data_IF_955419127349
#
_entry.id   IF_955419127349
#
_cell.length_a   1.000
_cell.length_b   1.000
_cell.length_c   1.000
_cell.angle_alpha   90.00
_cell.angle_beta   90.00
_cell.angle_gamma   90.00
#
_symmetry.space_group_name_H-M   'P 1'
#
loop_
_entity.id
_entity.type
_entity.pdbx_description
1 polymer ?
#
# COMPACT_ATOMS: atom_id res chain seq x y z
N UNK A 1 16.03 14.62 -22.54
CA UNK A 1 16.56 15.15 -21.66
C UNK A 1 16.30 15.32 -20.69
N UNK A 2 14.73 15.57 -20.83
CA UNK A 2 13.84 16.22 -19.78
C UNK A 2 14.32 15.40 -18.24
N UNK A 3 13.62 13.80 -18.24
CA UNK A 3 13.73 13.32 -16.76
C UNK A 3 15.41 13.03 -16.32
N UNK A 4 16.12 12.75 -17.38
CA UNK A 4 17.61 12.64 -16.96
C UNK A 4 17.97 14.16 -16.10
N UNK A 5 17.68 15.02 -16.63
CA UNK A 5 17.74 16.09 -15.92
C UNK A 5 17.61 16.58 -14.43
N UNK A 6 15.73 16.34 -14.40
CA UNK A 6 15.50 16.11 -13.06
C UNK A 6 15.93 15.20 -12.23
N UNK A 7 16.38 14.00 -12.67
CA UNK A 7 16.85 13.10 -12.15
C UNK A 7 18.23 13.66 -11.23
N UNK A 8 19.15 14.85 -11.88
CA UNK A 8 20.37 15.14 -11.49
C UNK A 8 20.36 16.29 -11.23
N UNK A 9 18.93 16.85 -11.33
CA UNK A 9 18.96 18.48 -9.93
C UNK A 9 18.04 18.13 -8.96
N UNK A 10 18.19 19.11 -8.13
CA UNK A 10 18.24 19.07 -6.53
C UNK A 10 16.65 20.38 -6.67
N UNK A 11 15.22 20.21 -6.73
CA UNK A 11 14.61 20.51 -6.47
C UNK A 11 14.57 21.23 -4.66
N UNK A 12 14.39 22.53 -4.66
CA UNK A 12 14.36 23.14 -3.29
C UNK A 12 12.99 22.16 -2.56
N UNK A 13 13.13 22.10 -1.36
CA UNK A 13 12.40 21.49 -0.46
C UNK A 13 11.31 22.04 -0.03
N UNK A 14 11.08 23.67 -0.08
CA UNK A 14 10.53 24.89 -0.14
C UNK A 14 9.07 24.82 -1.31
N UNK A 15 9.88 24.48 -2.44
CA UNK A 15 9.15 24.11 -4.20
C UNK A 15 7.52 23.89 -3.78
N UNK A 16 6.93 24.97 -4.59
CA UNK A 16 5.38 24.66 -4.58
C UNK A 16 5.26 23.24 -5.30
N UNK A 17 5.85 22.80 -6.10
CA UNK A 17 5.37 21.64 -6.61
C UNK A 17 5.42 20.10 -5.64
N UNK A 18 5.93 20.45 -4.09
CA UNK A 18 5.65 19.74 -3.19
C UNK A 18 4.44 19.92 -2.39
N UNK A 19 3.54 20.85 -3.03
CA UNK A 19 2.44 21.30 -1.97
C UNK A 19 1.78 19.75 -1.37
N UNK A 20 0.88 19.19 -3.05
CA UNK A 20 0.61 17.82 -2.75
C UNK A 20 1.25 16.93 -1.81
N UNK A 21 2.43 16.51 -2.13
CA UNK A 21 3.51 15.76 -1.51
C UNK A 21 2.81 16.02 0.01
N UNK A 22 3.45 17.42 0.60
CA UNK A 22 3.62 17.44 1.99
C UNK A 22 2.29 17.31 2.78
N UNK A 23 0.70 17.45 2.12
CA UNK A 23 -0.33 17.46 2.54
C UNK A 23 -0.46 15.88 2.83
N UNK A 24 -0.67 14.72 1.62
CA UNK A 24 -0.64 13.69 1.75
C UNK A 24 0.78 13.08 2.87
N UNK A 25 2.13 13.51 2.69
CA UNK A 25 3.27 13.08 3.74
C UNK A 25 2.41 13.32 5.32
N UNK A 26 1.85 14.76 5.46
CA UNK A 26 1.34 14.75 6.51
C UNK A 26 -0.12 14.03 7.14
N UNK A 27 -0.66 13.85 6.21
CA UNK A 27 -1.88 12.64 6.95
C UNK A 27 -1.58 11.81 7.23
N UNK A 28 -0.22 11.01 5.94
CA UNK A 28 -0.10 9.99 6.78
C UNK A 28 0.93 9.88 8.06
N UNK A 29 1.34 10.96 8.60
CA UNK A 29 2.13 10.80 10.25
C UNK A 29 1.81 11.38 10.93
N UNK A 30 0.21 11.93 10.84
CA UNK A 30 -0.80 12.15 11.70
C UNK A 30 -1.77 11.06 11.67
N UNK A 31 -1.82 9.62 10.91
CA UNK A 31 -2.54 8.70 11.12
C UNK A 31 -2.10 7.84 12.32
N UNK A 32 -2.70 7.02 12.90
CA UNK A 32 -2.66 5.86 14.01
C UNK A 32 -2.31 4.73 13.24
N UNK A 33 -2.59 4.29 11.97
CA UNK A 33 -3.25 3.51 11.18
C UNK A 33 -3.11 3.86 10.19
N UNK A 34 -2.88 3.15 8.76
CA UNK A 34 -2.80 2.66 7.33
C UNK A 34 -3.75 2.04 7.16
N UNK A 35 -4.76 2.56 6.26
CA UNK A 35 -5.80 1.21 5.56
C UNK A 35 -5.85 0.91 3.86
N UNK A 36 -5.05 0.47 3.27
CA UNK A 36 -5.14 0.40 1.67
C UNK A 36 -6.41 -0.48 1.23
N UNK A 37 -7.26 -0.46 0.88
CA UNK A 37 -8.21 -0.74 -0.12
C UNK A 37 -7.76 -1.02 -1.44
N UNK A 38 -7.11 -1.96 -2.37
CA UNK A 38 -6.96 -1.82 -3.80
C UNK A 38 -7.32 -2.90 -4.54
N UNK A 39 -7.85 -2.75 -5.83
CA UNK A 39 -8.11 -4.11 -7.20
C UNK A 39 -6.32 -4.41 -7.35
N UNK A 40 -6.41 -5.81 -7.86
CA UNK A 40 -5.42 -6.13 -8.36
C UNK A 40 -5.75 -5.16 -10.05
N UNK A 41 -4.43 -5.13 -10.62
CA UNK A 41 -4.55 -4.58 -11.67
C UNK A 41 -3.11 -4.99 -12.83
N UNK A 42 -3.52 -5.61 -13.84
CA UNK A 42 -2.72 -6.87 -14.55
C UNK A 42 -1.54 -6.86 -13.21
N UNK A 43 -1.30 -7.83 -12.96
CA UNK A 43 -0.65 -8.57 -11.88
C UNK A 43 0.08 -7.78 -10.45
N UNK A 44 -0.35 -5.98 -10.76
CA UNK A 44 0.00 -5.24 -9.53
C UNK A 44 -0.81 -4.76 -9.57
N UNK A 45 -0.76 -3.21 -8.47
CA UNK A 45 -1.31 -2.25 -8.42
C UNK A 45 -1.97 -1.09 -9.35
N UNK A 46 -3.00 -0.44 -9.12
CA UNK A 46 -3.50 0.80 -10.14
C UNK A 46 -3.01 1.39 -9.97
N UNK A 47 -2.64 2.45 -11.22
CA UNK A 47 -1.82 3.78 -10.90
C UNK A 47 -1.96 4.92 -10.45
N UNK A 48 -3.55 5.34 -9.92
CA UNK A 48 -3.67 5.80 -8.88
C UNK A 48 -2.97 5.63 -7.29
N UNK A 49 -2.89 4.47 -6.97
CA UNK A 49 -2.40 3.91 -5.92
C UNK A 49 -0.44 4.02 -6.01
N UNK A 50 -0.16 3.79 -7.45
CA UNK A 50 1.22 4.03 -7.70
C UNK A 50 1.66 5.77 -7.39
N UNK A 51 0.62 6.84 -7.68
CA UNK A 51 0.73 8.34 -7.88
C UNK A 51 1.18 8.24 -6.53
N UNK A 52 -0.37 7.99 -5.61
CA UNK A 52 -0.05 8.71 -4.31
C UNK A 52 1.46 7.95 -3.95
N UNK A 53 1.95 6.43 -3.82
CA UNK A 53 3.11 6.05 -3.67
C UNK A 53 4.46 7.04 -3.41
N UNK A 54 4.25 7.55 -5.03
CA UNK A 54 5.30 8.79 -5.25
C UNK A 54 4.79 9.91 -4.68
N UNK A 55 3.92 10.16 -4.25
CA UNK A 55 3.84 11.29 -3.59
C UNK A 55 4.36 11.50 -2.18
N UNK A 56 4.52 10.60 -1.32
CA UNK A 56 4.28 9.77 -0.27
C UNK A 56 6.36 9.40 0.30
N UNK A 57 6.70 8.69 -0.71
CA UNK A 57 7.69 8.17 -1.10
C UNK A 57 8.89 8.94 -1.57
N UNK A 58 9.63 10.21 -0.23
CA UNK A 58 10.18 11.13 -0.75
C UNK A 58 11.63 11.23 0.21
N UNK A 59 12.84 10.95 -1.09
CA UNK A 59 13.97 11.11 0.14
C UNK A 59 13.95 12.42 0.76
N UNK A 60 14.87 12.60 2.05
CA UNK A 60 14.91 13.73 2.62
C UNK A 60 13.75 14.10 3.09
N UNK A 61 12.56 13.13 3.43
CA UNK A 61 11.42 13.03 4.21
C UNK A 61 10.83 12.59 4.79
N UNK A 62 10.74 11.68 3.87
CA UNK A 62 10.10 9.92 4.48
C UNK A 62 10.91 8.56 4.44
N UNK A 63 12.15 9.07 3.50
CA UNK A 63 13.21 7.74 3.71
C UNK A 63 14.58 8.56 3.50
N UNK A 64 15.55 8.32 4.31
CA UNK A 64 17.30 8.50 3.77
C UNK A 64 17.81 7.36 3.09
N UNK A 65 19.04 7.92 2.86
CA UNK A 65 20.10 6.95 2.10
C UNK A 65 20.93 7.03 2.78
N UNK A 66 21.84 5.53 3.34
CA UNK A 66 22.55 5.35 3.91
C UNK A 66 23.31 4.46 3.22
N UNK A 67 24.83 4.11 4.15
CA UNK A 67 25.54 2.97 3.60
C UNK A 67 24.99 1.21 3.30
N UNK A 68 23.63 1.22 4.45
CA UNK A 68 23.54 0.27 4.03
C UNK A 68 22.13 0.21 3.16
N UNK A 69 21.82 0.88 2.58
CA UNK A 69 20.87 0.94 2.19
C UNK A 69 19.73 2.25 2.33
N UNK A 70 18.50 2.15 1.84
CA UNK A 70 17.45 3.30 2.45
C UNK A 70 16.70 2.66 3.86
N UNK A 71 16.96 3.88 4.80
CA UNK A 71 16.48 3.89 6.02
C UNK A 71 15.11 4.70 5.86
N UNK A 72 13.61 4.07 6.29
CA UNK A 72 12.15 5.00 6.67
C UNK A 72 12.49 5.97 8.00
N UNK A 73 11.85 7.36 7.71
CA UNK A 73 12.01 7.95 8.94
C UNK A 73 10.53 8.14 9.61
N UNK A 74 9.59 7.76 8.93
CA UNK A 74 7.99 7.14 9.33
C UNK A 74 8.40 6.53 10.77
N UNK A 75 7.50 6.99 11.97
CA UNK A 75 6.99 6.00 13.18
C UNK A 75 6.46 4.96 12.77
N UNK A 76 6.40 3.59 12.74
CA UNK A 76 6.18 2.33 12.74
C UNK A 76 4.74 2.35 13.11
N UNK A 77 3.24 1.94 12.12
CA UNK A 77 2.03 1.70 12.36
C UNK A 77 1.73 0.73 12.07
N UNK A 78 0.46 0.05 12.44
CA UNK A 78 -0.51 -0.80 11.85
C UNK A 78 -0.60 -0.36 10.48
N UNK A 79 -0.34 -1.43 9.16
CA UNK A 79 -0.87 -1.23 8.09
C UNK A 79 -1.76 -2.52 7.54
N UNK A 80 -3.18 -2.02 6.85
CA UNK A 80 -3.70 -3.19 6.54
C UNK A 80 -3.70 -2.95 4.95
N UNK A 81 -3.63 -3.91 4.56
CA UNK A 81 -4.15 -3.74 2.86
C UNK A 81 -5.03 -4.94 2.26
N UNK A 82 -5.91 -4.56 1.91
CA UNK A 82 -7.02 -5.61 1.38
C UNK A 82 -6.84 -5.62 -0.16
N UNK A 83 -6.84 -6.35 -0.79
CA UNK A 83 -6.44 -6.73 -2.23
C UNK A 83 -7.44 -7.49 -2.91
N UNK A 84 -7.85 -6.76 -3.88
CA UNK A 84 -9.31 -7.77 -4.35
C UNK A 84 -8.71 -7.97 -5.95
N UNK A 85 -9.28 -8.91 -6.23
CA UNK A 85 -8.91 -9.38 -7.81
C UNK A 85 -9.91 -10.79 -8.30
N UNK A 86 -9.69 -10.53 -9.85
CA UNK A 86 -10.76 -11.19 -10.53
C UNK A 86 -10.18 -12.75 -10.75
N UNK A 87 -8.61 -12.87 -10.54
CA UNK A 87 -8.66 -14.46 -10.21
C UNK A 87 -7.52 -14.24 -8.58
N UNK A 88 -6.47 -15.79 -9.07
CA UNK A 88 -6.40 -16.11 -7.94
C UNK A 88 -5.24 -15.98 -8.07
N UNK A 89 -4.24 -15.64 -7.12
CA UNK A 89 -2.36 -15.38 -7.18
C UNK A 89 -2.16 -15.39 -5.86
N UNK A 90 -2.16 -16.14 -4.79
CA UNK A 90 -1.68 -16.66 -3.68
C UNK A 90 -2.46 -17.40 -3.55
N UNK A 91 -1.70 -18.88 -2.89
CA UNK A 91 -1.76 -19.95 -2.74
C UNK A 91 -1.86 -21.30 -3.47
N UNK A 92 -2.47 -22.42 -3.48
CA UNK A 92 -2.56 -23.03 -4.38
C UNK A 92 -3.10 -23.20 -5.98
N UNK A 93 -4.47 -22.38 -5.52
CA UNK A 93 -5.00 -21.84 -6.75
C UNK A 93 -4.59 -20.66 -8.24
N UNK A 94 -3.08 -20.55 -7.18
CA UNK A 94 -2.25 -19.22 -7.65
C UNK A 94 -2.18 -19.45 -9.64
N UNK A 95 -2.81 -18.86 -10.28
CA UNK A 95 -2.33 -19.18 -11.90
C UNK A 95 -1.40 -17.66 -12.36
N UNK A 96 -1.54 -16.69 -11.71
CA UNK A 96 -0.75 -15.59 -11.56
C UNK A 96 0.13 -14.75 -11.14
N UNK A 97 1.04 -14.28 -11.50
CA UNK A 97 2.42 -13.97 -10.60
C UNK A 97 1.34 -12.86 -9.62
N UNK A 98 2.55 -12.35 -8.54
CA UNK A 98 1.85 -11.17 -7.55
C UNK A 98 3.01 -10.63 -7.47
N UNK A 99 3.33 -9.50 -7.86
CA UNK A 99 4.05 -7.82 -8.18
C UNK A 99 3.48 -7.03 -7.34
N UNK A 100 2.35 -6.97 -7.16
CA UNK A 100 1.35 -6.29 -6.22
C UNK A 100 1.78 -6.26 -4.51
N UNK A 101 1.57 -7.50 -3.79
CA UNK A 101 2.29 -7.45 -2.58
C UNK A 101 3.70 -7.03 -2.58
N UNK A 102 4.75 -7.81 -3.18
CA UNK A 102 6.15 -7.72 -3.06
C UNK A 102 6.54 -5.79 -3.09
N UNK A 103 5.85 -5.46 -4.35
CA UNK A 103 6.16 -3.58 -3.99
C UNK A 103 5.75 -3.02 -3.09
N UNK A 104 4.39 -3.37 -2.31
CA UNK A 104 3.65 -2.62 -1.50
C UNK A 104 4.79 -2.78 -0.50
N UNK A 105 5.59 -4.23 0.10
CA UNK A 105 5.80 -4.38 0.74
C UNK A 105 7.44 -3.69 0.74
N UNK A 106 7.87 -3.56 -0.32
CA UNK A 106 9.38 -2.97 -0.36
C UNK A 106 8.89 -1.43 -0.27
N UNK A 107 7.94 -0.74 -0.93
CA UNK A 107 7.93 0.74 -1.01
C UNK A 107 6.99 1.13 0.50
N UNK A 108 6.79 0.57 1.27
CA UNK A 108 5.95 1.02 2.77
C UNK A 108 7.26 0.52 3.46
N UNK A 109 7.84 -0.54 3.70
CA UNK A 109 8.90 -0.63 4.49
C UNK A 109 9.94 0.32 4.29
N UNK A 110 9.90 0.72 3.12
CA UNK A 110 10.98 2.03 2.73
C UNK A 110 10.41 3.31 3.22
N UNK A 111 9.24 3.26 3.45
CA UNK A 111 9.00 4.71 4.53
C UNK A 111 9.39 4.22 6.02
N UNK A 112 9.30 3.00 6.26
CA UNK A 112 9.84 2.68 7.78
C UNK A 112 8.19 2.00 8.55
N UNK A 113 7.22 1.78 7.57
CA UNK A 113 6.09 0.89 8.03
C UNK A 113 6.25 -0.46 7.44
N UNK A 114 6.48 -1.36 8.83
CA UNK A 114 7.29 -2.95 9.05
C UNK A 114 5.55 -3.78 9.22
N UNK A 115 4.92 -2.97 10.20
CA UNK A 115 3.38 -3.70 10.39
C UNK A 115 2.65 -3.94 9.46
N UNK A 116 2.92 -4.61 8.40
CA UNK A 116 1.64 -5.25 7.20
C UNK A 116 1.12 -6.52 7.41
N UNK A 117 -0.47 -6.53 7.05
CA UNK A 117 -1.07 -7.65 6.93
C UNK A 117 -1.91 -7.36 5.93
N UNK A 118 -1.69 -8.24 5.11
CA UNK A 118 -2.78 -8.45 3.39
C UNK A 118 -3.47 -9.37 3.95
N UNK A 119 -5.03 -9.00 3.17
CA UNK A 119 -5.93 -9.48 2.93
C UNK A 119 -6.76 -9.54 1.61
N UNK A 120 -6.64 -11.10 0.93
CA UNK A 120 -6.81 -11.08 -0.40
C UNK A 120 -7.90 -11.60 -0.59
N UNK A 121 -8.94 -10.31 -1.50
CA UNK A 121 -10.53 -11.44 -1.63
C UNK A 121 -9.91 -11.33 -3.11
N UNK A 122 -9.80 -12.98 -3.64
CA UNK A 122 -9.48 -13.79 -4.46
C UNK A 122 -11.00 -13.99 -5.65
N UNK A 123 -10.62 -14.28 -6.71
CA UNK A 123 -11.53 -14.89 -7.87
C UNK A 123 -12.84 -14.32 -7.47
N UNK A 124 -12.77 -12.80 -7.63
CA UNK A 124 -14.46 -11.94 -7.52
C UNK A 124 -15.13 -12.15 -8.83
N UNK A 125 -13.95 -12.98 -9.82
CA UNK A 125 -14.87 -12.64 -11.83
C UNK A 125 -15.90 -13.90 -11.56
N UNK A 126 -15.84 -15.03 -10.65
CA UNK A 126 -16.91 -16.34 -10.28
C UNK A 126 -18.32 -15.83 -9.71
N UNK A 127 -18.61 -14.70 -9.88
CA UNK A 127 -20.20 -14.34 -9.44
C UNK A 127 -20.18 -13.45 -8.08
N UNK A 128 -21.61 -13.46 -7.57
CA UNK A 128 -21.82 -12.62 -6.88
C UNK A 128 -21.58 -13.55 -5.13
N UNK A 129 -22.05 -14.85 -5.36
CA UNK A 129 -21.72 -15.70 -4.26
C UNK A 129 -20.13 -15.82 -3.66
N UNK A 130 -19.38 -15.66 -4.97
CA UNK A 130 -17.89 -15.65 -4.20
C UNK A 130 -17.54 -14.74 -3.80
N UNK A 131 -18.44 -13.55 -4.41
CA UNK A 131 -17.40 -11.76 -3.87
C UNK A 131 -17.93 -12.37 -2.08
N UNK A 132 -19.35 -12.33 -2.01
CA UNK A 132 -19.92 -12.67 -0.80
C UNK A 132 -19.27 -13.62 0.37
N UNK A 133 -19.11 -14.46 -0.20
CA UNK A 133 -17.99 -16.02 0.78
C UNK A 133 -16.32 -15.07 0.87
N UNK A 134 -16.18 -13.82 -0.41
CA UNK A 134 -14.66 -13.75 0.15
C UNK A 134 -14.86 -12.73 1.29
N UNK A 135 -15.72 -12.16 0.86
CA UNK A 135 -15.79 -10.35 1.52
C UNK A 135 -16.38 -10.79 3.69
N UNK A 136 -17.13 -12.20 3.43
CA UNK A 136 -17.12 -12.84 4.57
C UNK A 136 -15.75 -13.44 5.48
N UNK A 137 -15.20 -14.05 4.37
CA UNK A 137 -14.04 -14.54 4.85
C UNK A 137 -13.36 -14.01 5.30
N UNK A 138 -12.89 -12.37 5.03
CA UNK A 138 -12.05 -11.00 5.26
C UNK A 138 -12.94 -10.50 6.53
N UNK A 139 -14.01 -10.05 6.41
CA UNK A 139 -14.46 -9.95 7.74
C UNK A 139 -14.15 -10.67 8.82
N UNK A 140 -14.23 -11.97 9.07
CA UNK A 140 -14.19 -12.74 10.07
C UNK A 140 -12.36 -12.44 10.24
N UNK A 141 -11.63 -12.86 9.48
CA UNK A 141 -10.55 -12.52 9.81
C UNK A 141 -9.71 -11.30 10.39
N UNK A 142 -10.08 -9.72 10.29
CA UNK A 142 -10.34 -8.87 10.25
C UNK A 142 -11.04 -8.76 12.06
N UNK A 143 -11.97 -9.13 11.86
CA UNK A 143 -12.19 -9.02 13.08
C UNK A 143 -11.85 -10.23 14.75
N UNK A 144 -10.69 -10.45 14.02
CA UNK A 144 -9.53 -10.88 15.62
C UNK A 144 -8.88 -9.78 15.60
N UNK A 145 -8.86 -8.92 14.57
CA UNK A 145 -7.83 -7.79 15.12
C UNK A 145 -8.49 -7.05 16.23
N UNK A 146 -8.71 -6.13 17.34
CA UNK A 146 -8.97 -5.53 18.62
C UNK A 146 -9.76 -4.19 17.50
N UNK A 147 -8.65 -3.57 16.43
CA UNK A 147 -9.76 -2.49 15.94
C UNK A 147 -10.55 -2.89 14.88
N UNK A 148 -11.08 -4.12 14.43
CA UNK A 148 -12.05 -4.56 13.96
C UNK A 148 -12.65 -4.95 14.10
N UNK A 149 -12.75 -5.71 15.79
CA UNK A 149 -13.47 -6.27 16.60
C UNK A 149 -15.00 -6.40 16.33
N UNK A 150 -15.78 -5.04 15.78
CA UNK A 150 -17.13 -4.71 15.66
C UNK A 150 -17.60 -4.80 14.69
N UNK A 151 -16.84 -5.58 12.96
CA UNK A 151 -17.48 -5.92 12.30
C UNK A 151 -18.45 -7.00 11.50
N UNK A 152 -18.05 -8.08 12.90
CA UNK A 152 -19.14 -9.06 12.65
C UNK A 152 -20.31 -8.90 13.34
N UNK A 153 -20.84 -7.92 13.55
CA UNK A 153 -22.33 -7.60 14.10
C UNK A 153 -22.91 -6.77 13.19
N UNK A 154 -23.31 -7.38 12.24
CA UNK A 154 -24.42 -6.71 11.24
C UNK A 154 -25.49 -8.14 10.78
#
# INVERSE_FOLDING_TARGET
>A
MGYAHALATVTSFDSPVFEVSEVLIGELERSDILLIATPMHNFTLPAALKLWIDYVLRIHRTFSSNSEGKAGLLNDRPVYVLVGSGGFHQGERARQPDFLTSYLCQALNTLGLFNLQFTYLQGLVFGEEAVRATVEDALTVLSLEPLFNNLVCV
#
